data_IF_388689305494
#
_entry.id   IF_388689305494
#
_cell.length_a   1.000
_cell.length_b   1.000
_cell.length_c   1.000
_cell.angle_alpha   90.00
_cell.angle_beta   90.00
_cell.angle_gamma   90.00
#
_symmetry.space_group_name_H-M   'P 1'
#
loop_
_entity.id
_entity.type
_entity.pdbx_description
1 polymer ?
#
# COMPACT_ATOMS: atom_id res chain seq x y z
N UNK A 1 -16.45 -13.88 -3.49
CA UNK A 1 -15.79 -12.99 -2.68
C UNK A 1 -14.77 -12.66 -3.33
N UNK A 2 -15.57 -11.04 -3.67
CA UNK A 2 -14.04 -10.36 -4.59
C UNK A 2 -12.88 -10.33 -3.71
N UNK A 3 -11.34 -10.62 -4.11
CA UNK A 3 -10.45 -10.39 -3.49
C UNK A 3 -9.57 -8.75 -4.18
N UNK A 4 -9.53 -8.45 -2.26
CA UNK A 4 -9.29 -7.17 -2.40
C UNK A 4 -7.30 -7.26 -2.22
N UNK A 5 -6.61 -6.25 -2.13
CA UNK A 5 -5.07 -6.00 -2.36
C UNK A 5 -5.53 -4.75 -1.75
N UNK A 6 -4.49 -4.63 -0.50
CA UNK A 6 -4.50 -3.03 -0.44
C UNK A 6 -2.85 -2.58 -0.18
N UNK A 7 -2.69 -1.59 -0.43
CA UNK A 7 -1.72 -1.16 -0.68
C UNK A 7 -1.30 0.56 0.22
N UNK A 8 -0.50 0.50 0.79
CA UNK A 8 -0.03 1.12 2.01
C UNK A 8 0.97 1.85 1.87
N UNK A 9 0.81 3.50 0.77
CA UNK A 9 2.31 4.35 0.58
C UNK A 9 2.30 5.26 1.83
N UNK A 10 3.60 5.73 1.91
CA UNK A 10 3.58 6.80 2.91
C UNK A 10 4.34 8.35 1.88
N UNK A 11 3.38 8.97 2.81
CA UNK A 11 4.16 10.50 1.58
C UNK A 11 5.09 11.18 3.01
N UNK A 12 5.93 12.00 2.28
CA UNK A 12 7.10 13.08 3.09
C UNK A 12 5.98 14.58 3.13
N UNK A 13 5.62 14.58 4.30
CA UNK A 13 5.02 15.28 4.29
C UNK A 13 3.31 15.74 3.88
N UNK A 14 2.84 14.27 3.37
CA UNK A 14 1.52 14.32 2.99
C UNK A 14 1.46 14.68 1.25
N UNK A 15 3.06 15.34 0.75
CA UNK A 15 3.38 15.55 -0.81
C UNK A 15 3.76 14.26 -1.42
N UNK A 16 3.16 13.76 -2.39
CA UNK A 16 3.17 12.72 -3.38
C UNK A 16 4.58 12.41 -4.12
N UNK A 17 5.04 14.49 -4.63
CA UNK A 17 6.26 14.12 -5.46
C UNK A 17 7.67 14.58 -4.69
N UNK A 18 7.36 14.69 -3.37
CA UNK A 18 8.40 15.00 -2.14
C UNK A 18 9.41 13.48 -2.33
N UNK A 19 9.74 12.40 -0.80
CA UNK A 19 9.54 10.95 -0.96
C UNK A 19 8.99 10.21 -0.45
N UNK A 20 8.40 9.43 -1.04
CA UNK A 20 6.87 8.65 -1.16
C UNK A 20 7.61 7.54 -1.39
N UNK A 21 7.10 6.08 -0.79
CA UNK A 21 7.81 4.81 -0.67
C UNK A 21 6.06 3.83 -0.06
N UNK A 22 6.47 2.41 -1.19
CA UNK A 22 5.04 1.47 -0.16
C UNK A 22 5.78 0.92 0.82
N UNK A 23 5.54 0.94 2.35
CA UNK A 23 5.62 0.09 3.22
C UNK A 23 5.25 -0.85 3.34
N UNK A 24 3.78 -1.12 3.12
CA UNK A 24 2.76 -2.21 3.01
C UNK A 24 2.41 -2.83 1.63
N UNK A 25 2.48 -3.84 1.42
CA UNK A 25 1.01 -4.51 0.00
C UNK A 25 0.62 -5.84 0.47
N UNK A 26 -0.82 -6.13 0.60
CA UNK A 26 -1.08 -7.77 0.46
C UNK A 26 -2.81 -7.34 0.82
N UNK A 27 -3.35 -8.73 1.42
CA UNK A 27 -5.36 -9.15 1.17
C UNK A 27 -5.35 -8.67 2.75
N UNK A 28 -4.96 -8.34 3.67
CA UNK A 28 -5.00 -8.31 5.30
C UNK A 28 -5.35 -6.51 4.82
N UNK A 29 -7.03 -6.10 4.98
CA UNK A 29 -7.08 -5.08 5.43
C UNK A 29 -6.50 -4.15 7.35
N UNK A 30 -6.70 -5.39 7.73
CA UNK A 30 -6.09 -5.13 9.21
C UNK A 30 -5.06 -4.80 9.22
N UNK A 31 -3.80 -5.35 8.42
CA UNK A 31 -2.75 -5.98 8.42
C UNK A 31 -2.61 -3.90 8.30
N UNK A 32 -3.09 -3.54 6.87
CA UNK A 32 -2.64 -2.17 6.38
C UNK A 32 -3.12 -1.09 7.05
N UNK A 33 -3.73 -1.42 8.09
CA UNK A 33 -4.29 -0.18 8.78
C UNK A 33 -2.72 -0.38 9.99
N UNK A 34 -2.65 -1.25 10.28
CA UNK A 34 -1.28 -1.53 11.61
C UNK A 34 -0.05 -1.23 11.10
N UNK A 35 0.17 -1.13 9.77
CA UNK A 35 1.39 -0.82 8.88
C UNK A 35 1.15 0.28 8.50
N UNK A 36 0.40 1.16 8.83
CA UNK A 36 -0.15 2.62 8.73
C UNK A 36 0.50 3.12 9.57
N UNK A 37 -0.21 2.94 10.52
CA UNK A 37 0.03 3.69 11.86
C UNK A 37 1.01 3.28 12.49
N UNK A 38 1.79 2.60 12.15
CA UNK A 38 3.49 2.32 13.09
C UNK A 38 4.09 3.02 12.28
N UNK A 39 4.19 3.13 10.46
CA UNK A 39 5.00 3.48 10.39
C UNK A 39 5.42 4.78 10.36
N UNK A 40 3.81 5.39 10.48
CA UNK A 40 3.85 6.83 10.12
C UNK A 40 4.23 7.40 12.13
N UNK A 41 4.00 6.96 12.97
CA UNK A 41 4.81 6.55 14.30
C UNK A 41 6.31 6.73 14.49
N UNK A 42 6.86 5.71 13.85
CA UNK A 42 8.28 5.38 13.72
C UNK A 42 9.50 6.57 13.31
N UNK A 43 8.44 6.77 12.01
CA UNK A 43 8.81 8.18 11.30
C UNK A 43 8.64 9.04 12.02
N UNK A 44 8.35 9.60 12.76
CA UNK A 44 7.96 10.85 13.96
C UNK A 44 7.36 11.85 13.43
N UNK A 45 6.05 11.72 12.53
CA UNK A 45 4.51 12.36 12.24
C UNK A 45 5.12 12.75 11.54
N UNK A 46 6.23 12.75 10.47
CA UNK A 46 7.02 13.08 9.39
C UNK A 46 6.39 13.23 7.96
N UNK A 47 5.09 11.63 8.28
CA UNK A 47 4.92 10.71 6.85
C UNK A 47 3.62 10.34 7.18
N UNK A 48 2.33 10.80 5.60
CA UNK A 48 1.24 10.35 6.27
C UNK A 48 1.18 9.33 5.42
N UNK A 49 0.30 8.08 6.32
CA UNK A 49 0.06 7.32 4.72
C UNK A 49 -0.87 7.30 4.20
N UNK A 50 -1.34 6.73 2.81
CA UNK A 50 -2.30 6.36 2.08
C UNK A 50 -2.86 5.10 1.93
N UNK A 51 -3.87 4.47 2.51
CA UNK A 51 -4.25 2.79 1.91
C UNK A 51 -5.32 3.20 0.40
N UNK A 52 -4.58 2.64 -0.46
CA UNK A 52 -5.52 2.27 -1.31
C UNK A 52 -5.75 0.53 -1.43
N UNK A 53 -7.09 0.39 -2.13
CA UNK A 53 -7.93 -0.59 -1.84
C UNK A 53 -8.41 -1.22 -3.44
N UNK A 54 -7.22 -1.97 -4.00
CA UNK A 54 -7.54 -2.54 -5.25
C UNK A 54 -8.84 -3.79 -4.76
N UNK A 55 -10.19 -3.73 -5.54
CA UNK A 55 -11.15 -4.75 -5.69
C UNK A 55 -11.20 -5.23 -7.23
N UNK A 56 -11.12 -6.37 -7.12
CA UNK A 56 -11.20 -6.86 -9.09
C UNK A 56 -10.60 -8.46 -8.61
N UNK A 57 -11.13 -8.64 -9.93
CA UNK A 57 -10.62 -10.31 -10.25
C UNK A 57 -9.19 -11.02 -10.74
N UNK A 58 -8.51 -9.16 -11.21
CA UNK A 58 -7.29 -10.03 -11.60
C UNK A 58 -5.84 -9.45 -11.66
N UNK A 59 -5.20 -10.11 -10.32
CA UNK A 59 -3.98 -10.02 -10.07
C UNK A 59 -3.42 -10.99 -10.95
N UNK A 60 -2.81 -10.80 -12.04
CA UNK A 60 -1.96 -11.73 -12.62
C UNK A 60 -0.24 -11.45 -12.19
N UNK A 61 0.18 -12.86 -11.96
CA UNK A 61 2.17 -12.48 -11.83
C UNK A 61 2.21 -12.55 -12.66
N UNK A 62 3.48 -11.54 -12.76
CA UNK A 62 4.45 -11.33 -13.63
C UNK A 62 4.46 -12.52 -14.82
N UNK A 63 5.18 -12.80 -14.37
CA UNK A 63 5.03 -14.18 -15.64
C UNK A 63 4.00 -14.65 -16.27
N UNK A 64 2.55 -14.12 -15.69
CA UNK A 64 1.15 -14.62 -16.59
C UNK A 64 0.74 -13.10 -17.37
N UNK A 65 1.77 -12.50 -16.97
CA UNK A 65 1.52 -11.40 -17.98
C UNK A 65 2.21 -11.22 -19.62
N UNK A 66 3.13 -11.94 -19.48
CA UNK A 66 3.75 -12.07 -20.65
C UNK A 66 4.13 -13.10 -21.45
N UNK A 67 3.64 -14.45 -20.83
CA UNK A 67 3.70 -15.72 -21.71
C UNK A 67 2.60 -15.33 -22.92
N UNK A 68 2.70 -14.95 -23.79
CA UNK A 68 2.22 -14.66 -25.19
C UNK A 68 2.59 -16.20 -26.19
#
# INVERSE_FOLDING_TARGET
>A
MKKSIYVVTMYRWGNRENHSYVTWAGTSRKRAFKESDDEEMERGGKYEAEIVEFTGTIFKRVKDIFDE
#
